data_IF_663711942910
#
_entry.id   IF_663711942910
#
_cell.length_a   1.000
_cell.length_b   1.000
_cell.length_c   1.000
_cell.angle_alpha   90.00
_cell.angle_beta   90.00
_cell.angle_gamma   90.00
#
_symmetry.space_group_name_H-M   'P 1'
#
loop_
_entity.id
_entity.type
_entity.pdbx_description
1 polymer ?
#
# COMPACT_ATOMS: atom_id res chain seq x y z
N UNK A 1 54.12 8.88 42.12
CA UNK A 1 52.96 8.89 42.22
C UNK A 1 51.88 9.09 40.78
N UNK A 2 52.71 8.39 39.54
CA UNK A 2 51.63 8.50 38.59
C UNK A 2 50.78 7.76 37.80
N UNK A 3 49.78 7.89 38.33
CA UNK A 3 48.10 6.92 38.26
C UNK A 3 47.96 6.54 35.99
N UNK A 4 48.20 5.55 36.01
CA UNK A 4 47.88 4.83 34.58
C UNK A 4 46.36 5.60 34.59
N UNK A 5 46.21 6.02 33.31
CA UNK A 5 44.84 5.72 32.70
C UNK A 5 44.95 5.25 31.29
N UNK A 6 44.23 4.16 31.93
CA UNK A 6 43.98 2.75 30.91
C UNK A 6 42.53 3.14 30.07
N UNK A 7 43.08 3.58 28.89
CA UNK A 7 41.75 3.40 27.57
C UNK A 7 41.29 2.43 27.25
N UNK A 8 40.31 2.40 27.57
CA UNK A 8 39.02 1.14 27.10
C UNK A 8 38.08 1.53 26.65
N UNK A 9 37.57 1.62 25.40
CA UNK A 9 36.55 2.17 23.98
C UNK A 9 37.05 3.66 23.59
N UNK A 10 38.76 4.21 23.45
CA UNK A 10 38.69 5.28 22.46
C UNK A 10 37.83 6.53 22.99
N UNK A 11 37.45 6.63 24.00
CA UNK A 11 37.18 7.60 25.07
C UNK A 11 38.09 7.97 26.19
N UNK A 12 38.63 9.40 26.14
CA UNK A 12 39.45 10.22 27.13
C UNK A 12 38.26 10.46 28.46
N UNK A 13 38.36 10.01 29.55
CA UNK A 13 37.83 10.47 30.62
C UNK A 13 38.45 11.44 31.86
N UNK A 14 39.97 11.98 31.10
CA UNK A 14 40.54 13.17 32.18
C UNK A 14 39.57 14.17 32.34
N UNK A 15 38.79 14.15 33.44
CA UNK A 15 38.44 15.04 34.07
C UNK A 15 37.98 16.62 33.80
N UNK A 16 37.67 16.97 32.92
CA UNK A 16 37.07 18.32 31.92
C UNK A 16 35.87 17.33 31.19
N UNK A 17 34.65 18.30 31.20
CA UNK A 17 33.34 17.77 30.33
C UNK A 17 33.65 17.74 28.83
N UNK A 18 34.60 17.45 28.19
CA UNK A 18 35.38 17.86 26.88
C UNK A 18 35.34 16.39 26.47
N UNK A 19 34.47 15.66 25.71
CA UNK A 19 34.81 14.46 25.23
C UNK A 19 35.44 15.09 23.59
N UNK A 20 36.57 14.67 23.62
CA UNK A 20 37.56 14.77 22.77
C UNK A 20 37.65 13.53 22.04
N UNK A 21 37.33 13.32 20.96
CA UNK A 21 37.70 12.06 19.77
C UNK A 21 39.07 12.49 19.66
N UNK A 22 39.73 11.20 19.36
CA UNK A 22 41.18 11.18 19.62
C UNK A 22 41.19 11.00 17.71
N UNK A 23 42.19 11.91 17.94
CA UNK A 23 42.69 12.19 16.06
C UNK A 23 42.73 11.14 15.05
N UNK A 24 42.47 9.88 15.60
CA UNK A 24 42.95 8.68 14.80
C UNK A 24 40.89 8.38 14.05
N UNK A 25 40.28 8.40 15.17
CA UNK A 25 38.99 8.47 14.73
C UNK A 25 38.23 9.31 14.37
N UNK A 26 39.05 11.13 14.44
CA UNK A 26 38.66 12.30 13.71
C UNK A 26 38.90 11.47 12.15
N UNK A 27 39.90 11.64 12.14
CA UNK A 27 40.78 11.20 10.68
C UNK A 27 39.52 10.11 9.68
N UNK A 28 39.24 9.48 10.64
CA UNK A 28 38.63 8.00 10.26
C UNK A 28 37.18 8.45 9.75
N UNK A 29 36.27 8.87 10.48
CA UNK A 29 34.96 9.68 10.51
C UNK A 29 35.05 10.31 9.56
N UNK A 30 36.11 11.54 9.29
CA UNK A 30 36.00 12.71 8.15
C UNK A 30 36.33 12.02 6.93
N UNK A 31 37.22 11.23 6.72
CA UNK A 31 37.71 10.11 5.92
C UNK A 31 36.36 9.14 4.72
N UNK A 32 35.39 8.75 5.85
CA UNK A 32 34.45 8.13 5.57
C UNK A 32 33.23 9.35 4.96
N UNK A 33 33.24 10.20 5.74
CA UNK A 33 32.18 11.41 4.96
C UNK A 33 32.90 11.69 4.16
N UNK A 34 33.92 12.13 3.63
CA UNK A 34 34.52 13.03 2.23
C UNK A 34 34.29 11.62 1.26
N UNK A 35 34.36 10.48 1.62
CA UNK A 35 34.02 9.46 0.69
C UNK A 35 32.50 9.39 0.17
N UNK A 36 31.75 9.21 1.17
CA UNK A 36 30.47 8.90 0.89
C UNK A 36 29.78 10.61 0.22
N UNK A 37 30.48 11.43 0.77
CA UNK A 37 30.20 12.41 -0.23
C UNK A 37 30.38 12.31 -1.31
N UNK A 38 31.61 12.05 -1.77
CA UNK A 38 32.12 12.07 -3.35
C UNK A 38 31.49 10.71 -4.18
N UNK A 39 30.64 9.76 -3.62
CA UNK A 39 29.64 8.77 -4.34
C UNK A 39 28.49 9.29 -4.01
N UNK A 40 28.15 10.51 -4.08
CA UNK A 40 26.60 11.00 -4.12
C UNK A 40 27.22 11.48 -6.15
N UNK A 41 25.74 10.76 -6.55
CA UNK A 41 25.94 10.77 -8.09
C UNK A 41 24.70 11.64 -8.29
N UNK A 42 24.44 12.98 -8.66
CA UNK A 42 23.44 13.49 -8.56
C UNK A 42 22.08 14.20 -9.95
N UNK A 43 22.41 13.14 -10.78
CA UNK A 43 22.21 12.71 -12.42
C UNK A 43 21.34 11.18 -12.41
N UNK A 44 20.75 10.93 -11.58
CA UNK A 44 20.37 9.26 -11.39
C UNK A 44 18.84 9.69 -10.00
N UNK A 45 18.07 9.16 -10.61
CA UNK A 45 16.73 8.56 -9.86
C UNK A 45 17.48 8.14 -8.22
N UNK A 46 17.34 8.17 -7.16
CA UNK A 46 17.17 7.30 -5.98
C UNK A 46 17.15 6.11 -6.07
N UNK A 47 16.33 5.51 -7.07
CA UNK A 47 16.21 4.35 -7.20
C UNK A 47 16.28 3.33 -8.17
N UNK A 48 17.25 4.17 -8.81
CA UNK A 48 18.41 3.43 -10.09
C UNK A 48 19.83 3.43 -9.79
N UNK A 49 20.10 3.16 -8.24
CA UNK A 49 21.58 3.26 -7.73
C UNK A 49 20.99 2.30 -6.88
N UNK A 50 21.82 1.11 -7.12
CA UNK A 50 21.49 -0.28 -5.61
C UNK A 50 22.19 0.35 -4.77
N UNK A 51 23.39 1.12 -4.62
CA UNK A 51 24.01 1.23 -3.58
C UNK A 51 24.75 2.81 -3.15
N UNK A 52 24.06 3.68 -3.77
CA UNK A 52 24.56 5.27 -3.42
C UNK A 52 23.71 6.18 -2.36
N UNK A 53 24.15 6.40 -1.89
CA UNK A 53 23.16 7.38 -0.76
C UNK A 53 22.25 8.70 -1.55
N UNK A 54 21.14 9.03 -1.57
CA UNK A 54 20.38 9.91 -2.69
C UNK A 54 20.68 11.23 -2.18
N UNK A 55 20.78 12.30 -3.31
CA UNK A 55 20.40 13.81 -2.37
C UNK A 55 19.28 13.58 -1.75
N UNK A 56 17.82 12.91 -1.55
CA UNK A 56 17.24 13.22 -0.77
C UNK A 56 17.07 13.05 0.67
N UNK A 57 17.99 11.37 0.80
CA UNK A 57 18.66 10.94 2.19
C UNK A 57 19.39 12.17 2.63
N UNK A 58 20.47 12.45 1.19
CA UNK A 58 21.48 13.48 1.88
C UNK A 58 20.63 14.83 2.69
N UNK A 59 19.21 15.72 2.07
CA UNK A 59 18.70 16.60 2.89
C UNK A 59 17.89 15.56 3.82
N UNK A 60 17.47 14.55 3.77
CA UNK A 60 16.84 13.98 5.17
C UNK A 60 18.07 13.77 6.41
N UNK A 61 18.94 13.53 6.19
CA UNK A 61 20.27 13.14 7.23
C UNK A 61 20.61 14.86 7.47
N UNK A 62 20.93 15.82 7.27
CA UNK A 62 20.96 16.97 7.46
C UNK A 62 20.17 17.41 7.84
N UNK A 63 18.86 17.62 7.99
CA UNK A 63 17.87 17.81 9.00
C UNK A 63 17.93 17.04 9.77
N UNK A 64 17.90 15.32 10.20
CA UNK A 64 18.21 14.70 11.40
C UNK A 64 19.75 15.31 12.44
N UNK A 65 20.77 15.60 11.31
CA UNK A 65 21.96 15.80 12.10
C UNK A 65 22.12 17.58 12.61
N UNK A 66 20.87 18.39 11.32
CA UNK A 66 20.48 19.44 12.15
C UNK A 66 19.69 19.60 14.05
N UNK A 67 18.55 18.86 13.38
CA UNK A 67 17.91 18.32 14.78
C UNK A 67 18.79 18.43 16.16
N UNK A 68 19.80 16.91 15.33
CA UNK A 68 20.75 16.96 16.66
C UNK A 68 21.79 17.65 17.27
N UNK A 69 22.43 18.72 16.38
CA UNK A 69 22.69 20.28 16.87
C UNK A 69 22.26 21.11 17.72
N UNK A 70 20.78 21.28 17.17
CA UNK A 70 19.76 22.21 17.96
C UNK A 70 19.85 21.14 19.30
N UNK A 71 19.72 20.21 19.95
CA UNK A 71 19.38 19.56 20.75
C UNK A 71 20.74 19.15 22.01
N UNK A 72 22.09 19.60 20.88
CA UNK A 72 23.29 19.46 21.82
C UNK A 72 23.75 20.86 22.54
N UNK A 73 24.84 20.41 23.51
CA UNK A 73 25.71 21.56 24.06
C UNK A 73 26.17 22.61 23.25
N UNK A 74 26.20 23.77 24.17
CA UNK A 74 27.15 24.91 23.46
C UNK A 74 28.20 24.71 22.37
N UNK A 75 29.38 24.00 23.12
CA UNK A 75 30.33 23.69 22.67
C UNK A 75 30.10 22.38 21.61
N UNK A 76 29.09 21.84 21.16
CA UNK A 76 29.02 20.58 20.10
C UNK A 76 28.38 21.73 19.17
N UNK A 77 27.42 22.24 19.59
CA UNK A 77 26.72 23.58 18.34
C UNK A 77 27.91 24.17 17.53
N UNK A 78 28.90 25.16 18.22
CA UNK A 78 30.11 25.49 17.84
C UNK A 78 30.10 24.83 16.14
N UNK A 79 30.64 23.38 16.84
CA UNK A 79 31.70 22.07 16.60
C UNK A 79 30.99 21.68 15.21
N UNK A 80 29.32 21.38 15.01
CA UNK A 80 29.04 21.70 14.06
C UNK A 80 28.32 22.25 12.97
N UNK A 81 28.28 23.73 13.23
CA UNK A 81 27.50 24.76 12.77
C UNK A 81 28.82 24.86 11.40
N UNK A 82 29.66 24.88 11.74
CA UNK A 82 30.97 24.94 10.03
C UNK A 82 30.94 23.56 9.29
N UNK A 83 30.69 22.51 9.60
CA UNK A 83 30.66 21.56 8.87
C UNK A 83 28.88 21.41 8.19
N UNK A 84 27.82 21.65 9.17
CA UNK A 84 26.81 22.30 8.86
C UNK A 84 26.93 23.02 7.38
N UNK A 85 27.58 24.52 7.86
CA UNK A 85 27.08 25.51 6.69
C UNK A 85 28.31 24.93 5.38
N UNK A 86 29.10 24.03 5.44
CA UNK A 86 29.92 23.64 4.52
C UNK A 86 29.33 22.92 3.59
N UNK A 87 28.65 21.97 4.34
CA UNK A 87 27.67 21.00 3.29
C UNK A 87 26.45 22.04 2.79
N UNK A 88 26.15 22.48 3.40
CA UNK A 88 25.09 23.73 2.61
C UNK A 88 25.76 24.83 1.83
N UNK A 89 26.31 24.55 1.61
CA UNK A 89 27.36 25.18 0.65
C UNK A 89 27.30 24.70 -0.53
N UNK A 90 28.43 23.21 -0.40
CA UNK A 90 28.40 22.24 -1.52
C UNK A 90 26.71 21.84 -2.31
N UNK A 91 25.69 21.74 -1.58
CA UNK A 91 24.39 21.77 -1.88
C UNK A 91 23.94 22.52 -2.46
N UNK A 92 24.32 24.03 -2.16
CA UNK A 92 24.10 25.44 -3.30
C UNK A 92 24.46 25.54 -4.40
N UNK A 93 26.29 24.94 -3.98
CA UNK A 93 26.92 24.88 -5.60
C UNK A 93 26.89 24.25 -6.60
N UNK A 94 25.81 22.67 -5.89
CA UNK A 94 25.59 21.74 -6.60
C UNK A 94 24.06 22.45 -8.20
N UNK A 95 23.43 22.65 -6.76
CA UNK A 95 22.02 23.14 -7.62
C UNK A 95 22.51 24.20 -8.34
N UNK A 96 23.30 25.42 -8.47
CA UNK A 96 23.87 26.48 -9.20
C UNK A 96 24.25 25.56 -10.28
N UNK A 97 25.04 24.91 -10.75
CA UNK A 97 25.69 23.90 -11.42
C UNK A 97 24.65 23.57 -12.15
N UNK A 98 23.43 22.62 -11.65
CA UNK A 98 22.54 21.94 -12.29
C UNK A 98 21.63 22.97 -13.25
N UNK A 99 21.13 23.96 -12.62
CA UNK A 99 20.47 25.29 -13.00
C UNK A 99 21.31 25.43 -14.10
N UNK A 100 22.74 25.69 -14.09
CA UNK A 100 23.54 26.54 -15.20
C UNK A 100 23.59 25.36 -16.47
N UNK A 101 23.54 24.54 -16.17
CA UNK A 101 23.17 22.95 -17.42
C UNK A 101 22.26 22.82 -18.10
N UNK A 102 20.82 23.22 -16.93
CA UNK A 102 19.82 23.61 -17.75
C UNK A 102 19.22 24.83 -18.56
N UNK A 103 19.96 25.79 -17.84
CA UNK A 103 19.75 26.98 -18.46
C UNK A 103 20.42 26.92 -19.78
N UNK A 104 21.61 26.41 -20.19
CA UNK A 104 22.88 26.12 -21.17
C UNK A 104 21.79 25.43 -22.32
N UNK A 105 21.15 23.78 -21.94
CA UNK A 105 20.50 23.34 -22.58
C UNK A 105 18.90 23.60 -23.72
N UNK A 106 18.46 24.86 -22.43
CA UNK A 106 17.53 25.61 -22.93
C UNK A 106 17.59 26.52 -23.81
N UNK A 107 19.15 27.26 -24.07
CA UNK A 107 19.89 28.07 -24.60
C UNK A 107 19.92 27.62 -25.89
N UNK A 108 20.67 26.35 -26.02
CA UNK A 108 20.74 25.63 -26.94
C UNK A 108 19.89 25.51 -28.10
N UNK A 109 18.39 24.90 -26.99
CA UNK A 109 17.37 24.74 -28.02
C UNK A 109 16.39 25.89 -28.72
N UNK A 110 16.66 27.41 -27.75
CA UNK A 110 16.24 28.39 -28.48
C UNK A 110 17.13 29.12 -29.43
N UNK A 111 17.96 28.84 -30.00
CA UNK A 111 18.90 28.22 -31.23
C UNK A 111 19.06 28.46 -32.56
N UNK A 112 17.66 26.71 -32.19
CA UNK A 112 17.45 26.07 -33.39
C UNK A 112 15.65 26.48 -33.79
N UNK A 113 14.87 27.38 -32.67
CA UNK A 113 13.16 27.20 -32.96
C UNK A 113 13.04 28.92 -33.61
N UNK A 114 14.29 29.90 -33.46
CA UNK A 114 14.02 31.28 -33.61
C UNK A 114 13.93 31.56 -34.80
N UNK A 115 13.28 30.94 -35.88
CA UNK A 115 13.16 31.38 -37.55
C UNK A 115 11.35 31.27 -37.66
N UNK A 116 10.58 30.49 -37.09
CA UNK A 116 9.51 30.52 -37.79
C UNK A 116 8.05 30.28 -36.69
N UNK A 117 8.17 31.70 -35.93
CA UNK A 117 6.82 32.10 -35.13
C UNK A 117 6.58 33.17 -34.44
N UNK A 118 7.25 34.29 -35.29
CA UNK A 118 7.48 35.56 -34.75
C UNK A 118 6.71 36.73 -35.31
N UNK A 119 5.37 36.36 -36.30
CA UNK A 119 4.96 36.39 -37.01
C UNK A 119 3.51 36.61 -36.97
N UNK A 120 2.14 36.48 -36.10
CA UNK A 120 1.03 36.78 -35.87
C UNK A 120 0.63 36.88 -34.88
N UNK A 121 -0.49 38.19 -34.83
CA UNK A 121 -1.59 38.69 -34.09
C UNK A 121 -0.77 39.16 -32.51
N UNK A 122 -0.73 40.45 -32.75
CA UNK A 122 -1.02 41.42 -31.52
C UNK A 122 -2.31 42.51 -32.19
N UNK A 123 -3.45 42.43 -31.53
CA UNK A 123 -4.61 43.24 -31.82
C UNK A 123 -5.69 43.02 -30.46
N UNK A 124 -5.98 44.01 -30.06
CA UNK A 124 -7.24 44.53 -29.22
C UNK A 124 -7.65 44.59 -27.89
N UNK A 125 -7.04 44.95 -27.53
CA UNK A 125 -8.26 45.87 -26.08
C UNK A 125 -10.00 45.67 -26.39
N UNK A 126 -10.50 45.58 -25.22
CA UNK A 126 -10.76 46.34 -24.39
C UNK A 126 -12.12 45.33 -23.29
N UNK A 127 -11.96 45.84 -22.25
CA UNK A 127 -13.34 45.79 -20.76
C UNK A 127 -14.66 45.92 -21.56
N UNK A 128 -15.55 44.91 -19.95
CA UNK A 128 -16.44 45.33 -19.52
C UNK A 128 -16.74 44.44 -18.20
N UNK A 129 -16.92 45.30 -16.99
CA UNK A 129 -17.75 44.80 -15.84
C UNK A 129 -19.54 44.70 -16.10
N UNK A 130 -20.25 43.71 -15.49
CA UNK A 130 -21.78 43.86 -15.28
C UNK A 130 -21.87 43.03 -14.25
N UNK A 131 -22.06 43.46 -12.97
CA UNK A 131 -23.21 42.80 -12.07
C UNK A 131 -23.89 41.16 -12.01
N UNK A 132 -24.19 40.39 -10.91
CA UNK A 132 -25.27 39.27 -10.38
C UNK A 132 -26.69 40.21 -10.55
N UNK A 133 -27.26 39.40 -10.21
CA UNK A 133 -28.27 39.11 -9.34
C UNK A 133 -28.74 37.89 -8.27
N UNK A 134 -28.85 37.99 -6.77
CA UNK A 134 -29.26 36.88 -6.27
C UNK A 134 -30.63 36.45 -6.83
N UNK A 135 -31.05 35.30 -5.93
CA UNK A 135 -32.01 34.92 -5.51
C UNK A 135 -32.30 32.91 -5.03
N UNK A 136 -31.87 32.81 -4.08
CA UNK A 136 -32.33 31.38 -3.66
C UNK A 136 -33.11 29.92 -3.85
N UNK A 137 -32.52 28.66 -3.73
CA UNK A 137 -33.07 27.96 -2.19
C UNK A 137 -32.90 26.54 -3.46
N UNK A 138 -32.04 25.83 -2.44
CA UNK A 138 -32.49 24.32 -2.76
C UNK A 138 -31.39 23.02 -2.53
N UNK A 139 -30.30 23.73 -2.13
CA UNK A 139 -29.24 22.83 -1.63
C UNK A 139 -29.33 22.12 -0.12
N UNK A 140 -29.22 20.87 -0.53
CA UNK A 140 -28.83 19.67 0.66
C UNK A 140 -27.06 19.78 0.16
N UNK A 141 -26.51 20.71 0.34
CA UNK A 141 -24.77 20.54 -0.12
C UNK A 141 -23.77 19.94 0.86
N UNK A 142 -23.55 19.33 0.89
CA UNK A 142 -22.57 18.88 2.10
C UNK A 142 -21.39 19.53 2.16
N UNK A 143 -21.15 21.10 2.38
CA UNK A 143 -20.66 21.82 2.82
C UNK A 143 -19.23 21.33 3.52
N UNK A 144 -17.88 21.04 2.72
CA UNK A 144 -16.85 20.64 3.20
C UNK A 144 -16.36 21.92 4.11
N UNK A 145 -16.83 21.59 5.82
CA UNK A 145 -16.12 22.60 6.24
C UNK A 145 -14.50 22.80 6.25
N UNK A 146 -14.37 23.65 5.46
CA UNK A 146 -12.76 24.23 5.51
C UNK A 146 -12.71 24.93 6.72
N UNK A 147 -11.62 23.83 7.39
CA UNK A 147 -11.38 24.68 8.49
C UNK A 147 -9.88 25.47 8.59
N UNK A 148 -9.96 26.79 8.44
CA UNK A 148 -8.12 27.13 8.64
C UNK A 148 -7.32 26.15 9.36
N UNK A 149 -6.55 25.06 9.05
CA UNK A 149 -5.85 24.37 9.66
C UNK A 149 -5.30 24.34 8.54
N UNK A 150 -3.44 23.99 9.75
CA UNK A 150 -2.20 23.66 8.94
C UNK A 150 -1.86 23.02 7.62
N UNK A 151 -3.05 21.82 7.22
CA UNK A 151 -2.91 20.83 6.63
C UNK A 151 -4.32 21.00 5.60
N UNK A 152 -5.02 22.32 5.46
CA UNK A 152 -6.33 22.18 4.73
C UNK A 152 -5.73 21.80 3.35
N UNK A 153 -4.68 22.08 2.45
CA UNK A 153 -3.90 21.41 1.45
C UNK A 153 -4.26 20.39 0.93
N UNK A 154 -3.78 19.49 2.08
CA UNK A 154 -3.47 18.28 2.17
C UNK A 154 -5.05 17.25 2.33
N UNK A 155 -5.77 18.02 2.80
CA UNK A 155 -6.92 17.33 2.81
C UNK A 155 -7.76 17.38 1.93
N UNK A 156 -7.84 18.60 1.08
CA UNK A 156 -8.32 18.94 -0.14
C UNK A 156 -8.06 18.25 -1.55
N UNK A 157 -6.13 17.98 -1.62
CA UNK A 157 -6.13 17.38 -2.29
C UNK A 157 -5.83 15.70 -2.18
N UNK A 158 -5.50 15.19 -1.43
CA UNK A 158 -5.73 13.74 -0.92
C UNK A 158 -7.52 13.77 -0.87
N UNK A 159 -8.04 14.29 -0.62
CA UNK A 159 -9.37 14.09 0.06
C UNK A 159 -9.96 13.11 0.98
N UNK A 160 -8.85 13.40 2.15
CA UNK A 160 -8.86 13.04 3.17
C UNK A 160 -10.14 13.63 4.02
N UNK A 161 -11.13 12.86 4.66
CA UNK A 161 -11.69 13.37 5.78
C UNK A 161 -10.80 14.37 6.53
N UNK A 162 -11.77 15.18 7.80
CA UNK A 162 -11.84 15.82 8.97
C UNK A 162 -11.01 15.64 9.62
N UNK A 163 -12.06 13.87 10.38
CA UNK A 163 -11.68 12.92 10.94
C UNK A 163 -10.75 12.45 10.96
N UNK A 164 -10.24 12.28 9.92
CA UNK A 164 -8.99 11.43 9.08
C UNK A 164 -7.77 12.33 9.29
N UNK A 165 -8.15 14.01 8.81
CA UNK A 165 -6.58 14.56 9.42
C UNK A 165 -6.00 14.91 11.01
N UNK A 166 -7.57 14.94 11.73
CA UNK A 166 -7.22 14.32 13.10
C UNK A 166 -6.39 13.75 13.76
N UNK A 167 -7.06 12.37 13.36
CA UNK A 167 -6.13 11.14 13.56
C UNK A 167 -4.84 11.23 12.91
N UNK A 168 -4.30 11.20 12.03
CA UNK A 168 -2.95 11.70 11.18
C UNK A 168 -2.83 12.78 11.87
N UNK A 169 -2.93 13.87 12.72
CA UNK A 169 -2.11 14.20 13.53
C UNK A 169 -2.20 14.23 14.84
N UNK A 170 -2.58 13.54 15.25
CA UNK A 170 -2.07 13.05 17.00
C UNK A 170 -1.83 11.68 16.35
N UNK A 171 -1.29 10.87 15.47
CA UNK A 171 -0.76 9.05 15.57
C UNK A 171 0.32 9.36 14.48
N UNK A 172 0.11 10.39 13.53
CA UNK A 172 1.41 10.27 12.38
C UNK A 172 1.84 11.52 11.85
N UNK A 173 2.02 12.93 12.40
CA UNK A 173 1.89 13.94 12.32
C UNK A 173 3.12 14.18 11.29
N UNK A 174 4.09 13.60 11.29
CA UNK A 174 5.56 13.61 11.43
C UNK A 174 5.62 13.40 9.77
N UNK A 175 4.91 11.96 9.04
CA UNK A 175 4.62 11.58 8.14
C UNK A 175 3.27 12.33 7.30
N UNK A 176 2.15 13.38 8.26
CA UNK A 176 1.57 14.14 7.43
C UNK A 176 2.23 15.18 7.09
N UNK A 177 2.68 15.99 8.00
CA UNK A 177 4.39 16.91 7.20
C UNK A 177 5.01 16.60 6.70
N UNK A 178 5.60 15.48 6.68
CA UNK A 178 6.32 14.98 5.35
C UNK A 178 5.46 15.10 3.83
N UNK A 179 4.26 14.73 3.85
CA UNK A 179 3.57 14.93 2.84
C UNK A 179 3.11 16.08 2.11
N UNK A 180 2.55 16.92 3.33
CA UNK A 180 2.87 18.39 3.06
C UNK A 180 3.79 18.82 2.44
N UNK A 181 5.31 18.80 2.62
CA UNK A 181 6.05 19.53 1.93
C UNK A 181 6.32 18.75 0.83
N UNK A 182 6.94 17.48 0.74
CA UNK A 182 6.81 16.75 -0.74
C UNK A 182 5.87 17.22 -1.69
N UNK A 183 4.72 17.46 -1.60
CA UNK A 183 3.77 17.43 -2.69
C UNK A 183 4.37 18.41 -3.46
N UNK A 184 4.67 19.50 -3.04
CA UNK A 184 5.40 20.60 -3.51
C UNK A 184 6.59 20.30 -4.79
N UNK A 185 7.53 19.37 -4.57
CA UNK A 185 8.53 19.38 -5.19
C UNK A 185 8.64 17.67 -5.83
N UNK A 186 7.76 16.87 -5.28
CA UNK A 186 7.70 15.34 -6.00
C UNK A 186 6.18 14.61 -5.82
N UNK A 187 5.58 14.52 -6.97
CA UNK A 187 4.25 14.37 -6.64
C UNK A 187 4.47 12.65 -6.62
N UNK A 188 5.45 11.61 -6.90
CA UNK A 188 5.90 10.29 -6.65
C UNK A 188 6.12 10.05 -5.66
N UNK A 189 7.07 10.98 -4.79
CA UNK A 189 6.77 10.84 -3.04
C UNK A 189 5.88 11.02 -3.00
N UNK A 190 5.08 11.69 -2.97
CA UNK A 190 4.17 12.38 -2.09
C UNK A 190 2.88 11.48 -2.34
N UNK A 191 2.72 10.59 -3.97
CA UNK A 191 1.88 9.33 -3.76
C UNK A 191 1.78 8.44 -2.99
N UNK A 192 3.40 7.98 -2.66
CA UNK A 192 3.87 6.78 -1.94
C UNK A 192 3.56 7.36 -0.43
N UNK A 193 3.60 8.56 -0.03
CA UNK A 193 3.05 8.57 1.67
C UNK A 193 2.20 8.95 1.46
N UNK A 194 1.05 9.18 0.60
CA UNK A 194 -0.21 9.22 0.71
C UNK A 194 -0.84 7.51 0.69
N UNK A 195 -0.27 6.91 0.34
CA UNK A 195 -0.74 5.60 0.19
C UNK A 195 -0.81 4.73 1.31
N UNK A 196 0.42 4.94 2.17
CA UNK A 196 0.80 5.04 3.83
C UNK A 196 -0.15 5.65 4.43
N UNK A 197 -0.47 6.53 4.47
CA UNK A 197 -1.60 6.96 5.45
C UNK A 197 -2.57 6.85 5.02
N UNK A 198 -3.13 7.00 4.20
CA UNK A 198 -4.55 6.25 3.38
C UNK A 198 -4.99 5.05 3.86
N UNK A 199 -3.59 3.93 3.91
CA UNK A 199 -3.64 2.51 4.83
C UNK A 199 -4.47 2.62 6.05
N UNK A 200 -3.40 4.01 6.96
CA UNK A 200 -3.77 4.16 8.37
C UNK A 200 -4.60 4.76 8.64
N UNK A 201 -5.43 5.31 7.87
CA UNK A 201 -6.67 5.94 7.99
C UNK A 201 -7.79 5.16 8.03
N UNK A 202 -7.91 4.00 7.28
CA UNK A 202 -9.09 3.05 6.34
C UNK A 202 -9.11 2.13 8.00
N UNK A 203 -10.84 2.17 7.54
CA UNK A 203 -11.57 1.21 9.04
C UNK A 203 -11.11 -0.02 8.65
N UNK A 204 -11.14 -0.65 7.80
CA UNK A 204 -10.51 -2.04 7.49
C UNK A 204 -9.30 -2.44 7.62
N UNK A 205 -8.42 -1.20 7.02
CA UNK A 205 -6.83 -1.20 7.40
C UNK A 205 -6.84 -1.62 9.01
N UNK A 206 -7.54 -0.33 9.37
CA UNK A 206 -6.98 -0.36 11.29
C UNK A 206 -7.89 -1.12 12.24
N UNK A 207 -8.50 -2.50 11.20
CA UNK A 207 -9.27 -3.26 11.97
C UNK A 207 -8.29 -4.40 11.71
N UNK A 208 -7.60 -4.85 10.40
CA UNK A 208 -6.17 -5.21 9.93
C UNK A 208 -4.87 -5.77 11.23
N UNK A 209 -4.64 -4.41 11.21
CA UNK A 209 -3.76 -3.67 11.81
C UNK A 209 -3.75 -4.59 13.50
N UNK A 210 -5.30 -4.03 14.03
CA UNK A 210 -5.32 -4.86 15.53
C UNK A 210 -5.27 -6.45 15.55
N UNK A 211 -4.72 -7.27 14.68
CA UNK A 211 -4.70 -8.45 14.52
C UNK A 211 -3.83 -9.04 13.90
N UNK A 212 -2.54 -8.09 13.91
CA UNK A 212 -1.02 -8.05 13.48
C UNK A 212 -0.68 -8.47 12.08
N UNK A 213 -1.40 -7.71 11.07
CA UNK A 213 -0.92 -7.09 9.70
C UNK A 213 0.18 -6.26 9.55
N UNK A 214 0.86 -6.23 8.82
CA UNK A 214 1.91 -5.44 8.50
C UNK A 214 1.31 -4.68 7.53
N UNK A 215 1.63 -2.74 7.39
CA UNK A 215 1.94 -2.41 6.69
C UNK A 215 2.61 -2.70 5.07
N UNK A 216 3.07 -3.27 4.77
CA UNK A 216 4.08 -3.78 3.77
C UNK A 216 2.76 -4.88 2.95
N UNK A 217 2.10 -5.50 3.76
CA UNK A 217 1.65 -6.99 3.40
C UNK A 217 0.02 -6.58 3.08
N UNK A 218 -0.19 -5.00 3.27
CA UNK A 218 -2.02 -4.31 3.00
C UNK A 218 -1.91 -2.57 2.27
N UNK A 219 -2.14 -3.09 1.15
CA UNK A 219 -1.70 -2.24 0.25
C UNK A 219 -3.11 -1.26 -0.39
N UNK A 220 -3.44 0.13 -0.48
CA UNK A 220 -4.62 0.38 -0.43
C UNK A 220 -5.58 -0.52 -1.95
N UNK A 221 -4.86 -1.22 -2.75
CA UNK A 221 -5.47 -1.56 -3.87
C UNK A 221 -5.97 -2.93 -2.96
N UNK A 222 -5.22 -3.54 -1.96
CA UNK A 222 -5.86 -4.57 -1.30
C UNK A 222 -7.20 -4.29 -0.69
N UNK A 223 -7.29 -3.24 -0.01
CA UNK A 223 -8.52 -2.11 0.67
C UNK A 223 -9.30 -2.44 0.13
N UNK A 224 -9.24 -1.99 -1.00
CA UNK A 224 -10.19 -1.27 -2.41
C UNK A 224 -10.96 -2.60 -2.63
N UNK A 225 -10.16 -3.94 -2.82
CA UNK A 225 -10.59 -5.23 -2.87
C UNK A 225 -11.50 -6.21 -2.14
N UNK A 226 -11.09 -5.63 -0.85
CA UNK A 226 -12.00 -6.35 0.36
C UNK A 226 -13.34 -5.74 0.45
N UNK A 227 -13.09 -4.37 0.31
CA UNK A 227 -13.91 -3.70 0.49
C UNK A 227 -15.33 -3.58 -0.88
N UNK A 228 -14.66 -4.01 -1.71
CA UNK A 228 -15.34 -4.19 -2.65
C UNK A 228 -16.09 -5.50 -3.07
N UNK A 229 -15.61 -6.26 -2.34
CA UNK A 229 -16.14 -7.83 -2.00
C UNK A 229 -17.30 -7.78 -1.38
N UNK A 230 -17.00 -7.24 0.16
CA UNK A 230 -17.60 -7.27 1.23
C UNK A 230 -19.44 -6.67 1.16
N UNK A 231 -18.94 -5.41 0.04
CA UNK A 231 -20.34 -4.76 -0.71
C UNK A 231 -20.85 -5.95 -1.87
N UNK A 232 -19.50 -6.57 -2.91
CA UNK A 232 -20.68 -7.05 -3.64
C UNK A 232 -21.31 -8.44 -2.99
N UNK A 233 -21.06 -8.64 -2.25
CA UNK A 233 -21.42 -10.42 -1.50
C UNK A 233 -22.48 -9.97 -0.69
N UNK A 234 -22.51 -8.56 -0.05
CA UNK A 234 -23.54 -8.14 1.04
C UNK A 234 -22.59 -9.02 2.46
N UNK A 235 -21.42 -8.65 2.83
CA UNK A 235 -21.06 -8.92 4.18
C UNK A 235 -21.21 -7.62 4.74
N UNK A 236 -22.13 -7.15 5.98
CA UNK A 236 -22.32 -6.16 5.84
C UNK A 236 -22.74 -5.65 7.38
N UNK A 237 -23.26 -7.10 7.95
CA UNK A 237 -23.25 -6.94 9.74
C UNK A 237 -21.90 -6.91 10.44
N UNK A 238 -21.77 -6.28 11.66
CA UNK A 238 -20.25 -6.46 12.35
C UNK A 238 -19.34 -7.63 12.31
N UNK A 239 -21.02 -8.62 12.78
CA UNK A 239 -20.29 -10.38 12.89
C UNK A 239 -19.86 -10.33 11.47
N UNK A 240 -20.61 -10.55 10.49
CA UNK A 240 -20.23 -10.72 9.10
C UNK A 240 -18.69 -10.60 8.60
N UNK A 241 -18.55 -8.99 8.66
CA UNK A 241 -17.16 -8.30 8.20
C UNK A 241 -16.19 -8.98 9.30
N UNK A 242 -16.83 -8.76 10.36
CA UNK A 242 -15.20 -9.63 11.07
C UNK A 242 -15.08 -11.23 11.36
N UNK A 243 -16.17 -12.02 10.81
CA UNK A 243 -15.56 -13.31 10.37
C UNK A 243 -14.44 -13.61 9.21
N UNK A 244 -15.42 -12.62 8.31
CA UNK A 244 -14.99 -12.71 6.63
C UNK A 244 -13.38 -12.44 6.98
N UNK A 245 -13.09 -11.34 7.29
CA UNK A 245 -11.86 -10.99 7.50
C UNK A 245 -10.94 -12.15 8.27
N UNK A 246 -11.32 -12.58 9.44
CA UNK A 246 -10.00 -13.53 10.26
C UNK A 246 -10.44 -14.77 9.89
N UNK A 247 -11.28 -15.13 8.89
CA UNK A 247 -10.59 -16.42 8.23
C UNK A 247 -9.98 -16.33 7.29
N UNK A 248 -9.83 -15.16 5.94
CA UNK A 248 -9.23 -14.78 5.06
C UNK A 248 -7.63 -14.30 5.64
N UNK A 249 -8.08 -13.79 7.09
CA UNK A 249 -6.57 -13.58 7.88
C UNK A 249 -5.74 -14.60 8.26
N UNK A 250 -6.22 -15.74 8.18
CA UNK A 250 -5.83 -16.77 8.49
C UNK A 250 -5.60 -17.48 7.54
N UNK A 251 -5.67 -18.30 7.11
CA UNK A 251 -5.45 -18.77 5.58
C UNK A 251 -4.64 -18.17 4.80
N UNK A 252 -4.31 -16.61 5.08
CA UNK A 252 -3.05 -16.07 3.80
C UNK A 252 -1.97 -16.05 4.81
N UNK A 253 -1.94 -15.98 6.19
CA UNK A 253 -1.30 -15.22 7.01
C UNK A 253 -0.98 -14.38 6.88
N UNK A 254 -1.86 -13.40 7.08
CA UNK A 254 -2.32 -12.03 6.62
C UNK A 254 -2.02 -11.54 6.00
N UNK A 255 -2.69 -11.90 4.44
CA UNK A 255 -1.73 -11.34 3.33
C UNK A 255 -0.57 -11.78 2.90
N UNK A 256 0.19 -12.56 3.32
CA UNK A 256 1.52 -12.80 3.02
C UNK A 256 1.58 -14.11 1.96
N UNK A 257 0.48 -14.99 2.32
CA UNK A 257 0.62 -16.02 1.09
C UNK A 257 -1.04 -16.26 0.54
N UNK A 258 -1.25 -15.65 -0.64
CA UNK A 258 -2.10 -16.05 -1.55
C UNK A 258 -2.28 -17.33 -2.42
N UNK A 259 -0.82 -18.02 -2.03
CA UNK A 259 -0.96 -19.45 -2.89
C UNK A 259 -0.30 -20.27 -1.98
N UNK A 260 -0.39 -21.45 -1.46
CA UNK A 260 -0.35 -22.60 -0.98
C UNK A 260 1.40 -22.99 -1.19
N UNK A 261 2.17 -23.42 -0.57
CA UNK A 261 3.37 -23.88 -0.67
C UNK A 261 3.73 -25.04 -0.77
N UNK A 262 4.38 -26.21 -1.24
CA UNK A 262 4.66 -27.30 -1.45
C UNK A 262 5.46 -27.44 -2.43
N UNK A 263 5.95 -28.75 -2.84
CA UNK A 263 6.26 -29.43 -4.08
C UNK A 263 4.94 -30.24 -5.07
N UNK A 264 5.31 -30.42 -5.84
CA UNK A 264 4.69 -31.04 -7.11
C UNK A 264 4.42 -32.52 -6.55
N UNK A 265 5.63 -33.25 -5.80
CA UNK A 265 5.45 -34.06 -5.03
C UNK A 265 4.17 -34.51 -3.35
N UNK A 266 4.27 -33.72 -3.20
CA UNK A 266 3.12 -33.21 -1.53
C UNK A 266 2.37 -33.16 -2.28
N UNK A 267 1.80 -32.23 -3.52
CA UNK A 267 0.09 -31.91 -3.91
C UNK A 267 -0.29 -32.75 -4.59
N UNK A 268 0.31 -34.13 -5.45
CA UNK A 268 0.25 -34.70 -6.11
C UNK A 268 -0.24 -36.23 -5.21
N UNK A 269 0.66 -36.50 -3.76
CA UNK A 269 -0.28 -37.08 -2.80
C UNK A 269 -1.56 -36.48 -2.13
N UNK A 270 -1.74 -35.47 -1.99
CA UNK A 270 -2.91 -34.98 -1.38
C UNK A 270 -3.85 -34.94 -2.55
N UNK A 271 -3.43 -35.68 -3.77
CA UNK A 271 -4.76 -35.71 -5.23
C UNK A 271 -4.63 -35.01 -5.89
N UNK A 272 -3.86 -33.73 -5.94
CA UNK A 272 -4.40 -32.68 -7.05
C UNK A 272 -3.14 -32.02 -7.88
N UNK A 273 -3.24 -31.36 -8.64
CA UNK A 273 -1.90 -31.02 -9.64
C UNK A 273 -1.03 -29.89 -8.88
N UNK A 274 0.41 -29.10 -8.69
CA UNK A 274 0.22 -28.12 -8.55
C UNK A 274 -0.20 -26.98 -8.72
N UNK A 275 -0.86 -26.71 -9.80
CA UNK A 275 -2.25 -25.63 -10.38
C UNK A 275 -2.94 -25.38 -9.59
N UNK A 276 -3.45 -26.71 -8.88
CA UNK A 276 -4.73 -26.70 -8.25
C UNK A 276 -4.40 -26.69 -6.85
N UNK A 277 -2.89 -25.99 -6.23
CA UNK A 277 -3.14 -26.05 -4.84
C UNK A 277 -3.84 -24.71 -4.32
N UNK A 278 -3.81 -24.69 -3.17
CA UNK A 278 -4.73 -23.44 -1.64
C UNK A 278 -4.46 -22.19 -3.15
N UNK A 279 -5.34 -20.68 -3.24
CA UNK A 279 -4.78 -20.04 -3.97
C UNK A 279 -6.16 -19.17 -4.06
N UNK A 280 -5.74 -17.85 -3.64
CA UNK A 280 -6.61 -16.78 -2.73
C UNK A 280 -6.97 -16.60 -1.74
N UNK A 281 -7.62 -15.70 -0.91
CA UNK A 281 -7.80 -15.60 0.08
C UNK A 281 -8.38 -15.99 1.12
N UNK A 282 -8.81 -17.14 0.80
CA UNK A 282 -9.74 -18.04 1.54
C UNK A 282 -9.03 -19.63 0.68
N UNK A 283 -7.66 -19.83 0.03
CA UNK A 283 -7.62 -20.94 -0.78
C UNK A 283 -7.86 -22.05 -0.63
N UNK A 284 -8.69 -21.58 -2.20
CA UNK A 284 -9.42 -22.54 -2.97
C UNK A 284 -9.07 -23.81 -3.74
N UNK A 285 -9.22 -25.07 -3.57
CA UNK A 285 -8.21 -26.37 -3.95
C UNK A 285 -8.76 -27.23 -4.81
N UNK A 286 -8.08 -27.73 -5.37
CA UNK A 286 -8.55 -28.95 -6.57
C UNK A 286 -8.76 -28.29 -7.85
N UNK A 287 -9.13 -28.57 -9.06
CA UNK A 287 -9.10 -28.76 -10.28
C UNK A 287 -10.71 -27.98 -10.55
N UNK A 288 -11.61 -29.14 -10.22
CA UNK A 288 -12.60 -29.19 -9.50
C UNK A 288 -13.56 -27.37 -8.81
N UNK A 289 -12.56 -27.20 -7.92
CA UNK A 289 -12.73 -26.52 -7.26
C UNK A 289 -12.19 -24.58 -8.11
N UNK A 290 -11.78 -24.93 -9.39
CA UNK A 290 -11.10 -23.72 -9.92
C UNK A 290 -11.99 -24.07 -10.91
N UNK A 291 -12.90 -24.73 -11.48
CA UNK A 291 -13.57 -25.36 -12.46
C UNK A 291 -15.26 -24.59 -11.85
N UNK A 292 -15.91 -25.01 -10.77
CA UNK A 292 -16.64 -24.11 -10.12
C UNK A 292 -16.88 -22.49 -9.94
N UNK A 293 -15.31 -22.43 -9.48
CA UNK A 293 -15.43 -20.85 -9.69
C UNK A 293 -15.43 -19.86 -11.11
N UNK A 294 -14.41 -20.41 -11.95
CA UNK A 294 -14.47 -20.41 -13.07
C UNK A 294 -15.99 -19.91 -13.93
N UNK A 295 -17.17 -21.16 -13.44
CA UNK A 295 -18.40 -21.12 -13.87
C UNK A 295 -18.97 -20.35 -13.35
N UNK A 296 -19.06 -19.73 -12.00
CA UNK A 296 -19.67 -18.89 -11.27
C UNK A 296 -19.39 -17.46 -11.37
N UNK A 297 -18.30 -16.88 -11.97
CA UNK A 297 -17.69 -15.79 -12.43
C UNK A 297 -18.26 -15.60 -13.84
N UNK A 298 -17.96 -16.76 -14.51
CA UNK A 298 -18.86 -16.53 -16.40
C UNK A 298 -20.09 -16.52 -15.97
N UNK A 299 -21.31 -16.43 -15.19
CA UNK A 299 -22.28 -16.79 -14.97
C UNK A 299 -22.94 -15.59 -14.31
N UNK A 300 -22.30 -14.84 -13.83
CA UNK A 300 -22.06 -14.02 -12.72
C UNK A 300 -22.35 -12.79 -14.45
N UNK A 301 -20.98 -12.64 -14.81
CA UNK A 301 -20.63 -11.53 -15.91
C UNK A 301 -21.63 -12.41 -17.26
N UNK A 302 -22.56 -13.29 -17.47
CA UNK A 302 -22.87 -14.10 -18.84
C UNK A 302 -24.45 -14.58 -18.38
N UNK A 303 -24.70 -13.89 -17.76
CA UNK A 303 -26.25 -14.87 -17.14
C UNK A 303 -26.62 -15.39 -18.22
N UNK A 304 -26.92 -14.92 -18.96
CA UNK A 304 -27.43 -15.64 -20.30
C UNK A 304 -27.19 -16.91 -20.84
N UNK A 305 -26.03 -17.51 -20.51
CA UNK A 305 -25.27 -18.50 -20.71
C UNK A 305 -26.23 -19.37 -19.71
N UNK A 306 -26.80 -19.17 -18.97
CA UNK A 306 -27.88 -19.85 -17.75
C UNK A 306 -29.14 -20.82 -18.69
N UNK A 307 -29.20 -20.89 -19.89
CA UNK A 307 -29.44 -21.66 -20.76
C UNK A 307 -29.09 -23.00 -20.84
N UNK A 308 -27.71 -22.84 -21.04
CA UNK A 308 -26.98 -23.95 -21.60
C UNK A 308 -25.88 -24.66 -20.43
N UNK A 309 -26.24 -24.20 -19.29
CA UNK A 309 -25.37 -24.83 -18.02
C UNK A 309 -26.46 -24.11 -17.04
N UNK A 310 -25.32 -24.38 -15.83
CA UNK A 310 -26.00 -23.92 -14.44
C UNK A 310 -24.57 -23.92 -13.15
N UNK A 311 -24.06 -23.25 -12.13
CA UNK A 311 -23.70 -23.37 -11.64
C UNK A 311 -23.72 -24.66 -10.40
N UNK A 312 -22.99 -25.40 -9.96
CA UNK A 312 -22.81 -26.33 -8.99
C UNK A 312 -21.84 -26.29 -7.96
N UNK A 313 -22.53 -26.22 -6.60
CA UNK A 313 -21.59 -26.01 -5.82
C UNK A 313 -20.83 -27.57 -5.37
N UNK A 314 -19.43 -27.60 -5.56
CA UNK A 314 -18.75 -28.29 -5.35
C UNK A 314 -18.59 -29.37 -3.95
N UNK A 315 -19.43 -28.93 -2.91
CA UNK A 315 -19.95 -29.23 -1.89
C UNK A 315 -20.91 -29.97 -1.61
N UNK A 316 -21.61 -30.10 -2.74
CA UNK A 316 -23.00 -30.99 -2.72
C UNK A 316 -23.16 -32.44 -3.62
N UNK A 317 -22.12 -31.69 -4.87
CA UNK A 317 -22.57 -32.72 -5.94
C UNK A 317 -21.12 -33.07 -6.55
N UNK A 318 -20.98 -34.30 -7.34
CA UNK A 318 -19.84 -34.60 -7.62
C UNK A 318 -18.90 -34.26 -8.87
N UNK A 319 -17.52 -33.83 -8.51
CA UNK A 319 -16.71 -33.25 -9.58
C UNK A 319 -17.41 -33.50 -10.73
N UNK A 320 -17.00 -34.74 -11.81
CA UNK A 320 -17.66 -34.88 -12.75
C UNK A 320 -19.17 -34.24 -13.27
N UNK A 321 -19.72 -33.67 -12.72
CA UNK A 321 -20.83 -32.60 -12.39
C UNK A 321 -20.39 -31.15 -13.12
N UNK A 322 -19.45 -30.80 -12.06
CA UNK A 322 -18.89 -29.62 -11.99
C UNK A 322 -18.22 -29.57 -13.33
N UNK A 323 -17.71 -30.28 -13.98
CA UNK A 323 -16.90 -30.49 -15.03
C UNK A 323 -17.31 -30.57 -16.56
N UNK A 324 -18.76 -31.16 -16.49
CA UNK A 324 -19.78 -31.02 -17.50
C UNK A 324 -20.22 -29.37 -17.53
N UNK A 325 -20.95 -28.81 -16.37
CA UNK A 325 -20.90 -27.54 -16.57
C UNK A 325 -20.06 -26.49 -17.10
N UNK A 326 -19.06 -26.63 -16.37
CA UNK A 326 -17.87 -26.27 -16.88
C UNK A 326 -17.57 -25.79 -18.42
N UNK A 327 -17.94 -27.30 -19.43
CA UNK A 327 -17.37 -27.76 -20.76
C UNK A 327 -18.66 -26.96 -21.01
N UNK A 328 -19.90 -27.23 -20.61
CA UNK A 328 -21.19 -27.12 -21.78
C UNK A 328 -21.02 -25.35 -21.34
N UNK A 329 -21.03 -25.02 -20.95
CA UNK A 329 -20.81 -22.98 -20.82
C UNK A 329 -19.65 -22.52 -21.56
N UNK A 330 -18.47 -22.85 -21.48
CA UNK A 330 -17.17 -22.60 -22.30
C UNK A 330 -17.65 -22.75 -23.45
N UNK A 331 -17.75 -23.70 -24.13
CA UNK A 331 -18.59 -23.94 -25.68
C UNK A 331 -19.42 -23.38 -25.71
N UNK A 332 -20.50 -23.43 -25.29
CA UNK A 332 -21.88 -22.03 -25.62
C UNK A 332 -21.42 -20.20 -25.84
N UNK A 333 -20.30 -19.90 -24.32
CA UNK A 333 -19.32 -18.71 -24.56
C UNK A 333 -19.06 -18.18 -26.04
N UNK A 334 -18.21 -19.70 -26.28
CA UNK A 334 -17.75 -19.58 -27.61
C UNK A 334 -18.48 -19.44 -28.98
N UNK A 335 -19.54 -20.45 -29.04
CA UNK A 335 -20.70 -20.29 -29.83
C UNK A 335 -21.65 -18.96 -30.22
N UNK A 336 -21.47 -18.22 -29.03
CA UNK A 336 -21.88 -16.67 -29.15
C UNK A 336 -20.95 -15.53 -29.22
N UNK A 337 -19.63 -16.01 -29.59
CA UNK A 337 -18.61 -15.12 -29.36
C UNK A 337 -18.29 -14.04 -27.88
N UNK A 338 -18.46 -14.99 -27.13
CA UNK A 338 -17.86 -14.31 -25.72
C UNK A 338 -16.69 -14.31 -25.48
N UNK A 339 -15.78 -13.85 -24.76
CA UNK A 339 -14.36 -13.96 -25.24
C UNK A 339 -14.36 -15.07 -23.49
N UNK A 340 -13.58 -15.67 -23.55
CA UNK A 340 -13.47 -16.33 -22.58
C UNK A 340 -11.88 -16.95 -22.12
N UNK A 341 -11.02 -16.13 -22.26
CA UNK A 341 -9.29 -16.58 -21.90
C UNK A 341 -9.32 -16.37 -20.26
N UNK A 342 -9.96 -15.41 -20.27
CA UNK A 342 -10.07 -15.38 -17.94
C UNK A 342 -10.34 -15.83 -17.19
N UNK A 343 -11.73 -16.94 -18.14
CA UNK A 343 -12.46 -18.12 -17.38
C UNK A 343 -12.06 -19.26 -17.41
N UNK A 344 -10.89 -19.36 -18.43
CA UNK A 344 -10.52 -20.46 -18.71
C UNK A 344 -8.92 -20.61 -18.25
N UNK A 345 -8.43 -19.29 -17.72
CA UNK A 345 -7.20 -19.13 -17.48
C UNK A 345 -7.31 -19.26 -15.52
N UNK A 346 -8.01 -19.05 -15.36
CA UNK A 346 -8.43 -19.37 -13.66
C UNK A 346 -8.47 -21.12 -13.35
N UNK A 347 -8.66 -21.93 -14.32
CA UNK A 347 -8.62 -23.17 -14.19
C UNK A 347 -6.67 -23.72 -14.81
N UNK A 348 -6.79 -23.29 -16.24
CA UNK A 348 -5.28 -23.62 -16.83
C UNK A 348 -4.25 -23.40 -16.32
N UNK A 349 -4.69 -22.03 -15.51
CA UNK A 349 -2.98 -21.45 -14.79
C UNK A 349 -3.43 -21.36 -13.11
N UNK A 350 -4.83 -21.73 -12.70
CA UNK A 350 -5.11 -22.32 -11.55
C UNK A 350 -4.74 -21.52 -10.81
N UNK A 351 -4.24 -21.44 -9.19
CA UNK A 351 -3.59 -21.06 -8.21
C UNK A 351 -2.76 -19.73 -8.28
N UNK A 352 -2.06 -19.66 -9.34
CA UNK A 352 -1.50 -18.55 -9.61
C UNK A 352 -1.99 -17.37 -10.13
N UNK A 353 -3.10 -17.46 -11.48
CA UNK A 353 -3.74 -16.57 -11.82
C UNK A 353 -4.92 -16.29 -10.87
N UNK A 354 -5.25 -17.68 -9.72
CA UNK A 354 -6.50 -16.68 -9.09
C UNK A 354 -6.21 -15.70 -7.90
N UNK A 355 -4.39 -16.20 -7.64
CA UNK A 355 -3.84 -15.34 -6.62
C UNK A 355 -3.46 -14.15 -7.18
N UNK A 356 -3.08 -13.36 -8.45
CA UNK A 356 -2.98 -12.43 -8.74
C UNK A 356 -4.08 -11.19 -9.37
N UNK A 357 -5.53 -12.43 -9.85
CA UNK A 357 -6.58 -11.66 -10.50
C UNK A 357 -7.80 -11.75 -10.08
N UNK A 358 -8.03 -12.58 -8.77
CA UNK A 358 -9.28 -12.97 -8.03
C UNK A 358 -8.86 -13.31 -7.10
N UNK A 359 -8.23 -12.39 -6.15
CA UNK A 359 -7.39 -13.29 -4.80
C UNK A 359 -8.56 -13.16 -3.87
N UNK A 360 -9.10 -11.77 -3.83
CA UNK A 360 -10.42 -11.70 -2.69
C UNK A 360 -12.09 -12.14 -3.13
N UNK A 361 -12.03 -11.94 -4.57
CA UNK A 361 -12.97 -12.32 -5.42
C UNK A 361 -13.41 -13.90 -5.10
N UNK A 362 -12.34 -15.21 -4.66
CA UNK A 362 -12.80 -16.30 -4.40
C UNK A 362 -13.36 -15.87 -3.08
N UNK A 363 -13.14 -15.46 -2.34
CA UNK A 363 -13.26 -15.64 -0.94
C UNK A 363 -14.51 -15.12 -0.97
N UNK A 364 -15.29 -13.88 -1.80
CA UNK A 364 -16.88 -13.66 -1.86
C UNK A 364 -17.34 -14.58 -2.20
N UNK A 365 -16.82 -15.23 -3.53
CA UNK A 365 -17.72 -16.26 -3.69
C UNK A 365 -17.28 -17.55 -3.04
N UNK A 366 -16.57 -17.91 -2.09
CA UNK A 366 -16.54 -19.39 -1.27
C UNK A 366 -17.72 -19.12 -0.22
N UNK A 367 -18.05 -17.62 0.21
CA UNK A 367 -18.78 -17.28 1.57
C UNK A 367 -20.29 -17.16 0.81
N UNK A 368 -20.64 -17.00 0.06
CA UNK A 368 -21.53 -16.50 -1.10
C UNK A 368 -22.77 -17.95 -0.77
N UNK A 369 -21.77 -18.87 -1.81
CA UNK A 369 -22.01 -20.13 -1.70
C UNK A 369 -22.11 -21.24 -0.99
N UNK A 370 -21.94 -21.13 0.13
CA UNK A 370 -20.94 -21.79 1.80
C UNK A 370 -22.53 -20.90 2.42
N UNK A 371 -22.89 -19.95 2.44
CA UNK A 371 -23.90 -19.24 2.84
C UNK A 371 -23.65 -18.68 4.46
N UNK A 372 -22.21 -18.30 4.51
CA UNK A 372 -21.41 -18.31 5.89
C UNK A 372 -21.83 -16.93 6.78
N UNK A 373 -22.81 -15.79 5.85
CA UNK A 373 -23.53 -14.51 6.44
C UNK A 373 -24.43 -15.41 7.41
N UNK A 374 -25.64 -16.41 6.81
CA UNK A 374 -26.42 -17.23 7.80
C UNK A 374 -25.83 -17.72 9.02
N UNK A 375 -24.41 -18.10 8.40
CA UNK A 375 -24.00 -19.23 9.80
C UNK A 375 -23.25 -18.10 10.74
N UNK A 376 -22.41 -17.11 10.18
CA UNK A 376 -22.44 -16.40 11.44
C UNK A 376 -23.21 -15.78 12.78
N UNK A 377 -24.05 -15.38 11.41
CA UNK A 377 -25.85 -14.66 11.90
C UNK A 377 -26.50 -15.68 13.11
N UNK A 378 -26.15 -16.69 13.12
CA UNK A 378 -26.74 -17.91 13.62
C UNK A 378 -26.19 -18.51 14.84
N UNK A 379 -24.70 -18.71 14.84
CA UNK A 379 -23.65 -19.59 15.18
C UNK A 379 -22.49 -18.91 15.36
N UNK A 380 -21.63 -19.14 15.42
CA UNK A 380 -20.09 -18.73 15.87
C UNK A 380 -18.79 -18.78 14.83
N UNK A 381 -18.25 -17.86 15.10
CA UNK A 381 -16.94 -18.24 14.46
C UNK A 381 -16.71 -19.61 14.00
N UNK A 382 -16.20 -20.46 15.38
CA UNK A 382 -16.43 -21.85 14.81
C UNK A 382 -16.71 -22.82 13.94
N UNK A 383 -18.52 -22.48 13.91
CA UNK A 383 -19.34 -22.81 13.08
C UNK A 383 -18.73 -22.53 11.04
N UNK A 384 -18.17 -21.44 11.03
CA UNK A 384 -17.41 -21.01 10.17
C UNK A 384 -16.25 -21.66 9.55
N UNK A 385 -15.56 -21.85 10.76
CA UNK A 385 -13.84 -22.65 10.75
C UNK A 385 -14.06 -23.97 10.45
N UNK A 386 -15.33 -24.54 10.55
CA UNK A 386 -15.37 -25.92 10.16
C UNK A 386 -15.88 -25.96 8.76
N UNK A 387 -16.73 -25.37 8.50
CA UNK A 387 -16.51 -24.74 6.76
C UNK A 387 -15.51 -23.94 6.22
N UNK A 388 -15.04 -23.73 6.64
CA UNK A 388 -14.01 -23.11 5.61
C UNK A 388 -12.92 -24.11 5.55
N UNK A 389 -12.11 -25.06 6.73
CA UNK A 389 -11.46 -25.80 7.00
C UNK A 389 -11.84 -26.76 7.88
N UNK A 390 -12.45 -27.60 7.39
CA UNK A 390 -13.28 -29.23 8.30
C UNK A 390 -12.55 -29.69 8.64
N UNK A 391 -12.77 -30.20 9.92
CA UNK A 391 -12.12 -31.15 10.83
C UNK A 391 -10.58 -30.59 11.46
N UNK A 392 -9.83 -29.16 11.08
CA UNK A 392 -8.92 -28.41 11.49
C UNK A 392 -9.12 -27.58 12.51
N UNK A 393 -9.96 -28.93 13.68
CA UNK A 393 -10.18 -27.45 14.96
C UNK A 393 -8.81 -27.20 15.50
N UNK A 394 -7.30 -27.93 15.50
CA UNK A 394 -6.31 -27.11 16.09
C UNK A 394 -6.22 -25.69 15.37
N UNK A 395 -6.45 -24.78 14.85
CA UNK A 395 -6.88 -23.40 14.19
C UNK A 395 -7.80 -22.63 14.62
N UNK A 396 -8.72 -23.02 15.10
CA UNK A 396 -9.98 -22.75 15.67
C UNK A 396 -9.43 -21.57 16.63
N UNK A 397 -9.15 -21.82 17.56
CA UNK A 397 -8.94 -21.09 18.67
C UNK A 397 -7.78 -19.51 18.03
N UNK A 398 -7.30 -19.48 17.17
CA UNK A 398 -6.44 -18.65 16.39
C UNK A 398 -7.64 -17.86 15.23
N UNK A 399 -8.44 -18.21 14.65
CA UNK A 399 -9.32 -17.54 14.22
C UNK A 399 -10.41 -16.39 15.00
N UNK A 400 -11.21 -17.67 16.13
CA UNK A 400 -11.79 -17.10 17.39
C UNK A 400 -11.25 -15.77 17.53
N UNK A 401 -9.53 -16.09 18.39
CA UNK A 401 -9.19 -14.52 18.54
C UNK A 401 -8.97 -13.61 17.95
N UNK A 402 -8.58 -13.71 16.19
CA UNK A 402 -8.99 -12.67 15.09
C UNK A 402 -10.13 -12.04 14.93
N UNK A 403 -11.20 -12.96 15.08
CA UNK A 403 -12.53 -12.44 15.06
C UNK A 403 -12.63 -11.89 16.16
N UNK A 404 -12.54 -11.81 17.30
CA UNK A 404 -13.19 -11.43 18.63
C UNK A 404 -12.07 -9.83 18.75
N UNK A 405 -10.69 -10.22 18.44
CA UNK A 405 -10.07 -8.62 18.31
C UNK A 405 -10.96 -7.88 17.24
N UNK A 406 -11.17 -8.38 16.02
CA UNK A 406 -12.02 -7.67 14.61
C UNK A 406 -13.09 -6.85 15.91
N UNK A 407 -13.91 -7.51 16.11
CA UNK A 407 -15.08 -7.38 16.66
C UNK A 407 -14.67 -6.09 17.73
N UNK A 408 -14.08 -6.03 18.84
CA UNK A 408 -13.88 -5.28 19.92
C UNK A 408 -13.19 -4.07 19.25
N UNK A 409 -12.28 -4.00 18.26
CA UNK A 409 -12.11 -3.06 17.64
C UNK A 409 -12.93 -2.26 16.63
N UNK A 410 -13.92 -2.81 15.94
CA UNK A 410 -15.21 -2.55 15.21
C UNK A 410 -16.09 -1.62 15.67
N UNK A 411 -15.85 -1.52 17.15
CA UNK A 411 -17.10 -0.64 18.27
C UNK A 411 -16.19 0.72 18.59
N UNK A 412 -14.95 0.77 18.49
CA UNK A 412 -14.34 1.81 18.46
C UNK A 412 -13.87 2.28 17.04
N UNK A 413 -14.23 2.19 15.82
CA UNK A 413 -14.02 2.64 14.79
C UNK A 413 -14.98 3.13 13.81
N UNK A 414 -16.25 2.18 14.37
CA UNK A 414 -17.34 2.70 13.21
C UNK A 414 -18.97 2.99 14.47
#
# INVERSE_FOLDING_TARGET
>A
MAKDNTTIGGFDTSGDDTLLLDNATYNQIQNKLLQSASELIFNKSAFDMEDAVCGTEGMVLLADYWHRVVDSSDCLRDFLCEDVDMICTKVQDSINETDQSLAASLSCNAMGAGKSMLGAFMGRRSTKQKEEPDDAKGTKDTTVEKIDDEFGDIQILYKFSYEDIQFLKENYLTELKMLQNVQKYSTSDASKIYQQLRVKVDEIGRLLFGIGWNEKDLTPETLDEIKEVLKKYNITTKEEICAFLAECSYETGMGKWYIEKGDEAYFTNNGYGIEYRGGGAIQITHDYGYKAFATYVLLKDHPELNEYGHYVNPAHLGEEYVDEQYNNLINAAKELGIEVSNYQNIVSEGAVYVAENYAWETAGYYWEINNLNDVIDSGTINDVSDIVNSGDTETFPKREEYYNTLCENYDDIF
#
